data_IF_389098130025
#
_entry.id   IF_389098130025
#
_cell.length_a   1.000
_cell.length_b   1.000
_cell.length_c   1.000
_cell.angle_alpha   90.00
_cell.angle_beta   90.00
_cell.angle_gamma   90.00
#
_symmetry.space_group_name_H-M   'P 1'
#
loop_
_entity.id
_entity.type
_entity.pdbx_description
1 polymer ?
#
# COMPACT_ATOMS: atom_id res chain seq x y z
N UNK A 1 -1.82 24.23 -14.24
CA UNK A 1 -2.13 23.31 -12.92
C UNK A 1 -2.28 21.58 -13.62
N UNK A 2 -1.42 20.83 -13.13
CA UNK A 2 -1.91 19.29 -13.11
C UNK A 2 -2.45 18.76 -12.07
N UNK A 3 -3.63 18.31 -12.52
CA UNK A 3 -4.51 17.72 -11.64
C UNK A 3 -4.56 16.33 -11.74
N UNK A 4 -4.04 15.08 -11.03
CA UNK A 4 -4.28 13.78 -10.90
C UNK A 4 -5.39 13.53 -9.99
N UNK A 5 -5.66 12.18 -10.49
CA UNK A 5 -6.68 11.03 -9.37
C UNK A 5 -6.40 9.52 -9.77
N UNK A 6 -6.41 8.66 -8.32
CA UNK A 6 -6.39 7.34 -8.36
C UNK A 6 -6.81 7.15 -7.49
N UNK A 7 -7.39 5.55 -7.49
CA UNK A 7 -7.46 4.78 -6.48
C UNK A 7 -6.68 4.65 -5.39
N UNK A 8 -6.74 4.46 -3.96
CA UNK A 8 -5.31 4.34 -3.10
C UNK A 8 -4.56 2.75 -3.54
N UNK A 9 -3.82 2.52 -3.31
CA UNK A 9 -2.80 1.51 -3.78
C UNK A 9 -1.78 0.84 -2.62
N UNK A 10 -1.63 -0.13 -2.44
CA UNK A 10 -1.23 -0.73 -1.57
C UNK A 10 0.29 -1.05 -2.24
N UNK A 11 1.61 -0.35 -1.72
CA UNK A 11 2.95 -0.25 -1.99
C UNK A 11 2.83 0.24 -3.77
N UNK A 12 3.12 1.43 -4.02
CA UNK A 12 2.38 1.99 -5.01
C UNK A 12 3.60 1.43 -6.49
N UNK A 13 3.00 1.52 -7.61
CA UNK A 13 3.98 0.78 -8.40
C UNK A 13 4.85 2.33 -9.48
N UNK A 14 5.61 1.90 -10.27
CA UNK A 14 6.11 3.04 -11.26
C UNK A 14 5.36 4.38 -11.68
N UNK A 15 4.35 3.53 -12.22
CA UNK A 15 3.21 4.85 -12.82
C UNK A 15 2.68 5.37 -11.61
N UNK A 16 2.17 4.71 -11.06
CA UNK A 16 0.92 5.58 -9.62
C UNK A 16 2.19 6.70 -9.27
N UNK A 17 3.68 6.37 -8.87
CA UNK A 17 4.56 7.09 -8.73
C UNK A 17 4.65 8.25 -9.26
N UNK A 18 5.10 7.74 -10.30
CA UNK A 18 5.00 9.03 -11.22
C UNK A 18 3.64 10.37 -11.66
N UNK A 19 2.78 9.48 -11.77
CA UNK A 19 1.63 10.34 -11.75
C UNK A 19 1.26 11.05 -10.21
N UNK A 20 1.71 10.76 -9.35
CA UNK A 20 2.10 11.75 -7.67
C UNK A 20 2.89 12.66 -8.04
N UNK A 21 4.31 12.53 -8.67
CA UNK A 21 5.40 13.47 -8.65
C UNK A 21 5.02 13.83 -9.50
N UNK A 22 4.27 14.07 -10.96
CA UNK A 22 3.84 15.01 -12.26
C UNK A 22 2.86 16.05 -11.92
N UNK A 23 2.27 15.96 -10.43
CA UNK A 23 0.91 16.37 -10.17
C UNK A 23 0.84 17.52 -9.24
N UNK A 24 0.68 18.74 -9.58
CA UNK A 24 1.06 20.05 -8.10
C UNK A 24 -0.42 19.14 -7.30
N UNK A 25 -1.71 18.77 -7.48
CA UNK A 25 -2.63 17.99 -6.93
C UNK A 25 -2.82 16.55 -7.66
N UNK A 26 -2.86 15.79 -6.19
CA UNK A 26 -3.35 14.72 -6.51
C UNK A 26 -4.23 14.09 -5.32
N UNK A 27 -5.30 13.93 -5.93
CA UNK A 27 -6.92 13.20 -5.50
C UNK A 27 -6.76 11.44 -5.24
N UNK A 28 -6.66 11.59 -3.79
CA UNK A 28 -6.99 10.13 -3.75
C UNK A 28 -8.55 9.87 -3.93
N UNK A 29 -9.23 8.96 -4.57
CA UNK A 29 -10.36 8.22 -4.86
C UNK A 29 -10.89 7.16 -4.10
N UNK A 30 -11.23 7.27 -2.97
CA UNK A 30 -11.37 6.50 -2.24
C UNK A 30 -13.25 6.41 -2.25
N UNK A 31 -13.93 7.62 -2.62
CA UNK A 31 -15.51 6.88 -2.40
C UNK A 31 -15.99 6.38 -3.31
N UNK A 32 -14.96 5.61 -4.24
CA UNK A 32 -15.39 4.23 -5.20
C UNK A 32 -15.53 2.65 -5.31
N UNK A 33 -16.97 2.16 -5.78
CA UNK A 33 -16.56 0.84 -5.08
C UNK A 33 -15.41 0.08 -5.40
N UNK A 34 -15.11 -0.82 -4.04
CA UNK A 34 -13.81 -1.86 -4.41
C UNK A 34 -14.04 -2.86 -5.17
N UNK A 35 -13.11 -2.90 -5.79
CA UNK A 35 -12.76 -4.30 -7.37
C UNK A 35 -12.20 -5.05 -6.48
N UNK A 36 -12.29 -6.46 -5.78
CA UNK A 36 -11.52 -7.71 -6.32
C UNK A 36 -10.93 -7.74 -6.61
N UNK A 37 -9.44 -8.46 -6.29
CA UNK A 37 -7.86 -8.71 -7.12
C UNK A 37 -7.23 -7.80 -7.49
N UNK A 38 -8.19 -6.62 -7.19
CA UNK A 38 -7.26 -4.95 -7.41
C UNK A 38 -5.81 -4.67 -6.39
N UNK A 39 -5.35 -3.83 -7.20
CA UNK A 39 -4.18 -3.54 -6.17
C UNK A 39 -4.20 -2.57 -5.48
N UNK A 40 -5.45 -2.96 -4.92
CA UNK A 40 -5.94 -1.87 -3.26
C UNK A 40 -5.36 -2.16 -2.43
N UNK A 41 -5.30 -3.45 -2.14
CA UNK A 41 -4.97 -3.97 -0.85
C UNK A 41 -3.98 -5.31 -1.07
N UNK A 42 -3.35 -5.57 -2.23
CA UNK A 42 -2.35 -6.40 -2.76
C UNK A 42 -1.31 -5.66 -3.40
N UNK A 43 -0.08 -6.18 -4.01
CA UNK A 43 0.68 -6.10 -4.82
C UNK A 43 2.15 -6.68 -4.68
N UNK A 44 2.74 -7.08 -6.05
CA UNK A 44 3.89 -8.04 -6.10
C UNK A 44 5.03 -7.45 -5.48
N UNK A 45 5.94 -7.78 -4.73
CA UNK A 45 7.27 -7.76 -4.45
C UNK A 45 8.63 -9.33 -4.95
N UNK A 46 9.46 -8.26 -5.25
CA UNK A 46 10.24 -9.28 -5.21
C UNK A 46 11.17 -10.31 -3.92
N UNK A 47 10.61 -11.52 -4.21
CA UNK A 47 11.29 -12.56 -2.95
C UNK A 47 12.00 -14.07 -4.00
N UNK A 48 13.34 -14.10 -3.53
CA UNK A 48 14.04 -15.06 -4.19
C UNK A 48 13.82 -14.64 -5.69
N UNK A 49 14.11 -13.51 -6.09
CA UNK A 49 14.30 -12.82 -7.42
C UNK A 49 13.54 -13.49 -8.50
N UNK A 50 11.83 -13.62 -7.55
CA UNK A 50 10.94 -14.02 -8.20
C UNK A 50 9.90 -13.15 -7.54
N UNK A 51 8.25 -12.65 -8.55
CA UNK A 51 7.53 -11.94 -7.92
C UNK A 51 6.50 -13.04 -7.29
N UNK A 52 6.57 -12.11 -5.94
CA UNK A 52 5.26 -12.90 -5.08
C UNK A 52 4.26 -11.58 -4.70
N UNK A 53 3.22 -12.16 -4.79
CA UNK A 53 2.15 -11.35 -4.42
C UNK A 53 2.25 -11.57 -2.69
N UNK A 54 2.05 -10.11 -2.10
CA UNK A 54 1.52 -9.67 -0.71
C UNK A 54 0.25 -8.78 -0.74
N UNK A 55 -0.61 -10.12 -0.11
CA UNK A 55 -1.73 -9.45 0.42
C UNK A 55 -2.06 -8.80 1.73
N UNK A 56 -3.15 -7.35 1.89
CA UNK A 56 -3.48 -7.35 3.11
C UNK A 56 -5.22 -7.93 3.09
N UNK A 57 -4.84 -8.91 4.08
CA UNK A 57 -6.17 -9.25 4.33
C UNK A 57 -7.51 -8.84 4.48
N UNK A 58 -8.88 -8.71 4.04
CA UNK A 58 -9.62 -7.99 4.34
C UNK A 58 -10.83 -8.38 4.95
N UNK A 59 -11.60 -7.84 5.68
CA UNK A 59 -13.19 -8.36 6.13
C UNK A 59 -13.91 -9.12 5.02
N UNK A 60 -14.52 -10.08 4.81
CA UNK A 60 -14.93 -10.81 3.35
C UNK A 60 -16.42 -10.44 3.09
N UNK A 61 -16.90 -9.96 4.53
CA UNK A 61 -19.01 -9.82 3.97
C UNK A 61 -19.06 -8.56 3.59
N UNK A 62 -19.41 -8.84 2.63
CA UNK A 62 -20.01 -7.36 1.26
C UNK A 62 -18.95 -6.44 1.04
N UNK A 63 -17.70 -6.92 0.88
CA UNK A 63 -16.89 -5.90 0.73
C UNK A 63 -17.06 -5.65 -1.13
N UNK A 64 -17.64 -6.32 -1.72
CA UNK A 64 -17.67 -5.99 -3.29
C UNK A 64 -18.69 -5.11 -3.33
N UNK A 65 -19.88 -4.69 -2.03
CA UNK A 65 -20.67 -3.83 -1.82
C UNK A 65 -20.30 -2.14 -1.56
N UNK A 66 -19.19 -2.79 -0.75
CA UNK A 66 -18.50 -1.79 -0.17
C UNK A 66 -17.66 -0.21 -0.94
N UNK A 67 -17.75 0.72 -0.63
CA UNK A 67 -16.38 1.66 -1.53
C UNK A 67 -15.62 1.40 -0.65
N UNK A 68 -14.43 1.94 -1.17
CA UNK A 68 -12.92 1.68 -1.38
C UNK A 68 -12.24 1.95 0.56
N UNK A 69 -13.17 3.10 0.92
CA UNK A 69 -12.61 3.99 2.03
C UNK A 69 -13.88 3.20 3.15
N UNK A 70 -14.41 2.54 2.99
CA UNK A 70 -15.23 1.53 4.10
C UNK A 70 -14.60 0.18 4.31
N UNK A 71 -13.40 -0.32 3.65
CA UNK A 71 -13.05 -1.76 3.32
C UNK A 71 -12.27 -1.79 4.79
N UNK A 72 -12.34 -2.64 5.58
CA UNK A 72 -11.74 -3.24 6.75
C UNK A 72 -11.03 -4.32 7.31
N UNK A 73 -9.90 -3.80 7.27
CA UNK A 73 -8.81 -4.97 6.96
C UNK A 73 -8.84 -5.99 8.18
N UNK A 74 -8.62 -7.20 7.61
CA UNK A 74 -9.04 -8.43 8.77
C UNK A 74 -7.86 -8.70 9.58
N UNK A 75 -7.54 -8.63 10.75
CA UNK A 75 -6.60 -9.13 11.56
C UNK A 75 -6.72 -9.77 12.34
N UNK A 76 -6.75 -11.21 11.36
CA UNK A 76 -7.19 -12.39 12.13
C UNK A 76 -5.96 -13.24 11.73
N UNK A 77 -5.47 -13.02 11.04
CA UNK A 77 -3.72 -13.20 10.21
C UNK A 77 -2.76 -11.97 10.80
N UNK A 78 -1.34 -12.73 10.92
CA UNK A 78 -0.27 -12.21 11.51
C UNK A 78 -0.12 -11.28 10.29
N UNK A 79 -0.83 -11.13 9.14
CA UNK A 79 -0.24 -10.55 7.92
C UNK A 79 0.83 -9.69 7.84
N UNK A 80 0.48 -8.88 9.05
CA UNK A 80 1.87 -7.30 9.12
C UNK A 80 3.44 -7.79 9.62
N UNK A 81 3.53 -8.70 10.18
CA UNK A 81 4.55 -9.55 10.77
C UNK A 81 5.26 -10.06 9.39
N UNK A 82 4.31 -11.00 8.65
CA UNK A 82 4.99 -11.17 7.00
C UNK A 82 4.95 -10.52 6.37
N UNK A 83 4.65 -9.58 5.55
CA UNK A 83 4.87 -8.37 5.25
C UNK A 83 6.81 -7.75 5.38
N UNK A 84 6.41 -7.55 6.50
CA UNK A 84 7.63 -6.79 7.41
C UNK A 84 8.81 -7.88 6.62
N UNK A 85 8.85 -8.93 7.41
CA UNK A 85 9.81 -9.83 7.35
C UNK A 85 10.47 -10.58 6.20
N UNK A 86 9.18 -10.35 5.17
CA UNK A 86 9.25 -10.33 3.83
C UNK A 86 10.48 -9.21 2.80
N UNK A 87 9.84 -8.05 3.29
CA UNK A 87 10.72 -6.78 3.26
C UNK A 87 12.16 -7.04 3.45
N UNK A 88 12.57 -6.75 5.05
CA UNK A 88 13.52 -7.59 5.52
C UNK A 88 14.74 -8.42 5.06
N UNK A 89 14.03 -9.49 4.55
CA UNK A 89 14.79 -10.85 4.00
C UNK A 89 15.57 -10.71 2.86
N UNK A 90 14.53 -9.90 1.79
CA UNK A 90 14.98 -9.74 0.12
C UNK A 90 15.05 -8.42 0.31
N UNK A 91 15.24 -7.00 0.84
CA UNK A 91 15.59 -6.09 0.77
C UNK A 91 16.95 -5.23 1.75
N UNK A 92 17.21 -5.97 2.39
CA UNK A 92 18.42 -5.69 3.32
C UNK A 92 19.58 -4.64 3.08
N UNK A 93 19.83 -5.92 1.48
CA UNK A 93 20.78 -6.01 0.83
C UNK A 93 21.09 -4.50 0.02
N UNK A 94 19.78 -3.57 0.08
CA UNK A 94 19.68 -2.58 -0.61
C UNK A 94 20.04 -0.94 -0.65
N UNK A 95 20.91 -0.27 -1.28
CA UNK A 95 21.40 0.87 -1.02
C UNK A 95 20.70 2.10 0.30
N UNK A 96 18.95 1.74 -0.38
CA UNK A 96 18.37 2.91 0.90
C UNK A 96 17.69 1.52 1.86
N UNK A 97 18.18 0.79 1.69
CA UNK A 97 17.25 -0.10 3.28
C UNK A 97 17.48 0.45 4.29
N UNK A 98 18.51 0.66 4.66
CA UNK A 98 18.79 1.59 6.32
C UNK A 98 18.04 2.77 6.18
N UNK A 99 18.23 3.37 5.11
CA UNK A 99 17.05 5.37 5.06
C UNK A 99 15.84 4.70 5.23
N UNK A 100 14.81 3.89 4.64
CA UNK A 100 13.86 3.79 4.79
C UNK A 100 13.07 2.88 5.90
N UNK A 101 13.97 1.39 6.18
CA UNK A 101 13.18 0.44 6.86
C UNK A 101 12.44 1.04 8.31
N UNK A 102 12.83 2.23 8.82
CA UNK A 102 12.15 2.55 10.26
C UNK A 102 10.76 3.24 10.28
N UNK A 103 10.92 3.75 8.85
CA UNK A 103 9.35 3.67 8.14
C UNK A 103 8.37 2.74 7.94
N UNK A 104 9.21 1.68 7.19
CA UNK A 104 8.16 0.64 7.22
C UNK A 104 7.67 -0.22 8.26
N UNK A 105 8.95 -0.30 9.70
CA UNK A 105 8.85 -0.66 10.76
C UNK A 105 7.59 -0.10 11.55
N UNK A 106 7.45 1.27 11.23
CA UNK A 106 6.48 1.95 12.01
C UNK A 106 4.76 1.44 11.47
N UNK A 107 4.91 1.43 10.02
CA UNK A 107 3.45 0.60 9.76
C UNK A 107 3.70 -0.24 9.81
N UNK A 108 4.19 -1.20 9.91
CA UNK A 108 3.70 -2.81 10.22
C UNK A 108 3.43 -3.23 11.99
N UNK A 109 3.85 -2.06 12.79
CA UNK A 109 3.52 -2.31 14.33
C UNK A 109 2.47 -1.52 14.35
N UNK A 110 2.37 -0.49 13.76
CA UNK A 110 0.64 -0.35 14.26
C UNK A 110 -0.29 -0.55 13.87
N UNK A 111 -1.55 -0.49 14.37
CA UNK A 111 -2.76 -1.16 14.36
C UNK A 111 -3.63 -0.55 13.02
N UNK A 112 -4.16 -1.25 12.21
CA UNK A 112 -4.91 -0.40 11.08
C UNK A 112 -6.19 -1.04 11.09
N UNK A 113 -6.77 -0.33 11.41
CA UNK A 113 -8.72 -0.78 10.67
C UNK A 113 -9.18 -0.59 9.21
N UNK A 114 -8.67 0.09 8.32
CA UNK A 114 -8.91 0.34 7.33
C UNK A 114 -7.39 0.18 5.97
N UNK A 115 -8.15 -0.29 4.95
CA UNK A 115 -7.29 -0.09 3.65
C UNK A 115 -6.93 1.23 3.51
N UNK A 116 -7.51 1.96 3.24
CA UNK A 116 -7.10 3.38 2.84
C UNK A 116 -6.11 4.23 3.87
N UNK A 117 -6.57 4.25 5.32
CA UNK A 117 -5.47 4.26 6.22
C UNK A 117 -3.95 4.05 5.64
N UNK A 118 -3.91 2.50 5.80
CA UNK A 118 -2.03 2.26 5.90
C UNK A 118 -1.93 2.64 3.63
N UNK A 119 -3.14 2.91 2.86
CA UNK A 119 -2.26 2.84 1.80
C UNK A 119 -1.49 4.54 1.65
N UNK A 120 -2.74 5.72 2.76
CA UNK A 120 -2.21 7.01 2.20
C UNK A 120 -1.10 7.56 2.70
N UNK A 121 -0.88 6.27 4.13
CA UNK A 121 0.29 6.28 4.71
C UNK A 121 1.70 6.62 3.91
N UNK A 122 1.45 4.88 3.38
CA UNK A 122 2.60 4.39 2.50
C UNK A 122 2.58 5.79 1.39
N UNK A 123 1.97 6.02 0.67
CA UNK A 123 1.78 7.21 -0.69
C UNK A 123 2.22 8.39 -0.27
N UNK A 124 1.90 9.09 1.02
CA UNK A 124 1.95 10.66 1.26
C UNK A 124 3.79 10.80 1.42
N UNK A 125 4.42 10.03 1.41
CA UNK A 125 6.25 10.39 1.70
C UNK A 125 6.65 10.71 0.50
N UNK A 126 6.00 9.88 -0.27
CA UNK A 126 6.34 10.12 -2.04
C UNK A 126 6.55 11.58 -2.29
N UNK A 127 5.57 12.34 -2.27
CA UNK A 127 5.32 13.58 -2.76
C UNK A 127 6.59 14.24 -1.56
N UNK A 128 6.66 13.96 -0.39
CA UNK A 128 7.41 15.16 0.44
C UNK A 128 8.59 14.70 -0.10
N UNK A 129 8.98 13.74 -0.44
CA UNK A 129 10.96 13.34 -1.08
C UNK A 129 11.02 13.84 -2.86
N UNK A 130 10.29 14.59 -3.26
CA UNK A 130 10.01 15.37 -4.19
C UNK A 130 10.34 16.96 -4.25
#
# INVERSE_FOLDING_TARGET
MILSAHQPAYIPWAGFIHKILSSEIFVILDNIQFEKNSFINRNHLLINNEPKLLTIPIEIKNHLRLKIKDIKISNQTNWQRKHLQSIHLNYNKSPFYKKHISFFEKIYTEKWSHICEINIVITKPIKEIS
#
